data_IF_584508293825
#
_entry.id   IF_584508293825
#
_cell.length_a   1.000
_cell.length_b   1.000
_cell.length_c   1.000
_cell.angle_alpha   90.00
_cell.angle_beta   90.00
_cell.angle_gamma   90.00
#
_symmetry.space_group_name_H-M   'P 1'
#
loop_
_entity.id
_entity.type
_entity.pdbx_description
1 polymer ?
#
# COMPACT_ATOMS: atom_id res chain seq x y z
N UNK A 1 31.53 -46.82 21.69
CA UNK A 1 32.07 -45.74 20.75
C UNK A 1 31.20 -45.59 19.60
N UNK A 2 30.35 -44.53 18.79
CA UNK A 2 30.12 -43.83 19.18
C UNK A 2 29.28 -42.93 19.16
N UNK A 3 28.81 -41.98 20.11
CA UNK A 3 27.35 -40.90 20.09
C UNK A 3 28.45 -39.58 19.56
N UNK A 4 27.51 -39.08 18.53
CA UNK A 4 27.89 -37.94 17.65
C UNK A 4 26.88 -37.31 16.57
N UNK A 5 25.74 -36.94 17.41
CA UNK A 5 25.19 -36.75 16.60
C UNK A 5 23.94 -35.40 17.44
N UNK A 6 24.00 -33.86 17.02
CA UNK A 6 23.13 -32.99 17.24
C UNK A 6 23.19 -32.05 18.35
N UNK A 7 23.78 -31.34 18.17
CA UNK A 7 23.79 -30.00 18.99
C UNK A 7 23.90 -28.78 18.51
N UNK A 8 24.28 -28.78 16.99
CA UNK A 8 23.68 -27.44 16.10
C UNK A 8 22.59 -26.81 15.65
N UNK A 9 21.25 -27.23 15.92
CA UNK A 9 20.13 -27.04 15.55
C UNK A 9 19.36 -25.92 16.20
N UNK A 10 19.45 -25.74 17.65
CA UNK A 10 18.89 -24.25 18.32
C UNK A 10 19.55 -23.55 17.99
N UNK A 11 21.16 -22.97 18.14
CA UNK A 11 21.73 -22.04 17.77
C UNK A 11 21.41 -21.35 16.42
N UNK A 12 21.98 -21.91 15.35
CA UNK A 12 21.75 -21.49 13.76
C UNK A 12 20.17 -21.27 13.56
N UNK A 13 19.03 -22.13 14.29
CA UNK A 13 17.44 -21.43 13.58
C UNK A 13 17.68 -19.86 14.78
N UNK A 14 18.26 -20.02 15.81
CA UNK A 14 17.98 -18.50 17.10
C UNK A 14 18.99 -17.18 16.18
N UNK A 15 19.93 -17.64 15.58
CA UNK A 15 20.79 -16.85 14.50
C UNK A 15 20.31 -16.26 13.16
N UNK A 16 19.48 -17.10 12.26
CA UNK A 16 18.89 -17.06 11.51
C UNK A 16 17.27 -16.46 11.62
N UNK A 17 17.08 -16.56 12.62
CA UNK A 17 15.87 -15.60 12.96
C UNK A 17 16.28 -14.54 13.32
N UNK A 18 16.97 -13.87 14.11
CA UNK A 18 17.66 -12.99 14.63
C UNK A 18 18.01 -12.09 13.13
N UNK A 19 18.63 -12.63 12.38
CA UNK A 19 18.98 -12.18 10.82
C UNK A 19 18.16 -11.57 9.73
N UNK A 20 16.95 -12.38 10.28
CA UNK A 20 15.45 -12.36 9.40
C UNK A 20 14.73 -11.06 9.93
N UNK A 21 15.06 -10.93 11.30
CA UNK A 21 14.79 -9.78 11.92
C UNK A 21 15.35 -8.06 11.95
N UNK A 22 16.62 -8.64 11.93
CA UNK A 22 17.57 -7.15 11.54
C UNK A 22 17.74 -7.31 10.27
N UNK A 23 17.16 -7.68 9.02
CA UNK A 23 16.72 -7.45 7.90
C UNK A 23 15.66 -6.86 7.53
N UNK A 24 14.42 -7.27 8.64
CA UNK A 24 13.06 -6.72 7.82
C UNK A 24 13.28 -5.40 8.44
N UNK A 25 13.85 -5.28 9.57
CA UNK A 25 13.59 -3.73 10.08
C UNK A 25 14.53 -2.85 9.39
N UNK A 26 15.92 -3.20 9.02
CA UNK A 26 16.76 -2.46 8.13
C UNK A 26 15.84 -2.29 6.76
N UNK A 27 15.07 -2.96 6.36
CA UNK A 27 14.63 -3.13 4.42
C UNK A 27 13.90 -1.81 4.97
N UNK A 28 12.98 -2.21 5.82
CA UNK A 28 11.66 -1.24 6.27
C UNK A 28 12.04 0.15 6.50
N UNK A 29 13.41 0.93 7.14
CA UNK A 29 14.04 1.88 7.50
C UNK A 29 14.03 2.30 5.57
N UNK A 30 14.95 1.29 5.07
CA UNK A 30 15.70 2.09 3.49
C UNK A 30 14.70 2.04 2.56
N UNK A 31 13.42 1.38 2.95
CA UNK A 31 12.48 1.67 1.73
C UNK A 31 11.17 2.77 2.13
N UNK A 32 11.50 2.97 3.56
CA UNK A 32 11.05 4.57 3.87
C UNK A 32 11.68 5.77 3.47
N UNK A 33 13.31 5.55 3.16
CA UNK A 33 13.73 6.73 3.41
C UNK A 33 14.08 6.91 1.94
N UNK A 34 14.25 5.54 0.90
CA UNK A 34 15.12 5.68 -0.68
C UNK A 34 13.80 5.18 -1.42
N UNK A 35 12.97 4.71 -0.96
CA UNK A 35 11.13 3.99 -1.35
C UNK A 35 11.87 2.49 -1.90
N UNK A 36 10.98 1.71 -2.56
CA UNK A 36 11.50 0.20 -2.97
C UNK A 36 12.39 -0.08 -3.49
N UNK A 37 12.62 0.38 -4.72
CA UNK A 37 13.56 0.70 -5.51
C UNK A 37 15.03 0.45 -4.86
N UNK A 38 15.07 0.57 -3.74
CA UNK A 38 16.41 1.14 -2.81
C UNK A 38 17.56 -0.16 -2.78
N UNK A 39 19.02 0.07 -3.41
CA UNK A 39 19.47 -1.21 -3.46
C UNK A 39 19.68 -2.31 -2.30
N UNK A 40 19.74 -3.34 -2.53
CA UNK A 40 19.69 -4.65 -1.12
C UNK A 40 20.79 -4.77 -0.55
N UNK A 41 21.83 -4.20 -1.54
CA UNK A 41 23.37 -3.71 -0.51
C UNK A 41 23.14 -3.08 0.45
N UNK A 42 22.68 -1.82 0.13
CA UNK A 42 22.49 -1.10 1.31
C UNK A 42 21.65 -1.03 2.36
N UNK A 43 20.72 -1.88 2.43
CA UNK A 43 20.09 -3.43 3.18
C UNK A 43 21.05 -3.94 4.29
N UNK A 44 21.39 -4.41 3.27
CA UNK A 44 22.20 -5.99 4.34
C UNK A 44 23.33 -5.00 4.93
N UNK A 45 24.27 -3.88 4.43
CA UNK A 45 25.07 -3.52 5.18
C UNK A 45 24.49 -2.56 6.36
N UNK A 46 23.14 -2.32 6.19
CA UNK A 46 22.09 -1.52 7.66
C UNK A 46 22.29 -2.94 8.72
N UNK A 47 21.77 -3.57 8.08
CA UNK A 47 21.59 -4.58 9.13
C UNK A 47 22.29 -5.41 9.65
N UNK A 48 23.72 -4.69 9.55
CA UNK A 48 24.78 -5.80 9.96
C UNK A 48 25.33 -7.35 8.90
N UNK A 49 24.31 -7.69 8.11
CA UNK A 49 24.03 -8.59 7.85
C UNK A 49 24.68 -8.82 6.43
N UNK A 50 25.37 -9.91 6.08
CA UNK A 50 25.88 -10.46 4.31
C UNK A 50 25.06 -10.43 3.51
N UNK A 51 25.63 -10.21 2.14
CA UNK A 51 24.69 -10.07 1.20
C UNK A 51 24.50 -11.49 1.12
N UNK A 52 25.28 -12.56 0.95
CA UNK A 52 24.55 -13.66 0.98
C UNK A 52 23.73 -14.30 2.20
N UNK A 53 23.48 -14.17 3.07
CA UNK A 53 22.70 -14.53 4.09
C UNK A 53 21.46 -13.09 3.71
N UNK A 54 21.25 -12.62 2.86
CA UNK A 54 20.67 -11.45 2.62
C UNK A 54 19.30 -12.21 1.51
N UNK A 55 20.31 -12.95 0.82
CA UNK A 55 19.57 -13.63 -1.16
C UNK A 55 19.07 -15.14 0.05
N UNK A 56 19.85 -15.23 0.70
CA UNK A 56 19.60 -16.89 1.57
C UNK A 56 18.14 -16.44 2.14
N UNK A 57 17.72 -15.41 2.94
CA UNK A 57 16.57 -15.49 3.60
C UNK A 57 15.48 -14.96 2.48
N UNK A 58 15.77 -13.85 1.61
CA UNK A 58 15.00 -13.21 0.15
C UNK A 58 15.72 -13.11 -0.79
N UNK A 59 15.49 -14.55 -1.58
CA UNK A 59 15.76 -14.55 -3.02
C UNK A 59 15.50 -13.45 -3.93
N UNK A 60 14.47 -12.51 -4.10
CA UNK A 60 13.77 -11.55 -4.38
C UNK A 60 13.74 -10.50 -4.03
N UNK A 61 13.70 -9.14 -4.35
CA UNK A 61 13.51 -8.10 -3.80
C UNK A 61 11.98 -8.01 -3.23
N UNK A 62 10.93 -8.78 -4.33
CA UNK A 62 9.49 -9.39 -4.51
C UNK A 62 9.66 -9.95 -2.53
N UNK A 63 10.46 -11.01 -2.38
CA UNK A 63 9.82 -12.00 -1.74
C UNK A 63 10.27 -10.80 0.00
N UNK A 64 11.37 -9.93 -0.49
CA UNK A 64 11.45 -8.87 0.82
C UNK A 64 10.74 -7.81 1.39
N UNK A 65 10.08 -6.97 -0.07
CA UNK A 65 9.10 -6.11 0.11
C UNK A 65 7.49 -6.91 0.87
N UNK A 66 7.28 -8.12 0.22
CA UNK A 66 6.26 -8.80 0.81
C UNK A 66 6.52 -9.45 2.56
N UNK A 67 7.38 -9.53 2.16
CA UNK A 67 8.02 -9.77 4.51
C UNK A 67 7.93 -8.97 4.99
N UNK A 68 8.60 -7.65 4.48
CA UNK A 68 8.77 -6.53 5.50
C UNK A 68 7.08 -5.62 5.36
N UNK A 69 5.99 -5.58 4.96
CA UNK A 69 4.74 -5.07 4.64
C UNK A 69 3.88 -5.78 4.75
N UNK A 70 4.04 -7.50 4.72
CA UNK A 70 3.03 -8.29 5.64
C UNK A 70 1.96 -7.84 6.49
N UNK A 71 2.12 -7.33 7.69
CA UNK A 71 1.53 -7.39 8.60
C UNK A 71 0.45 -5.74 8.11
N UNK A 72 1.44 -4.88 7.63
CA UNK A 72 0.34 -3.59 6.99
C UNK A 72 -0.53 -3.89 5.95
N UNK A 73 -0.54 -5.09 5.12
CA UNK A 73 -1.06 -5.44 3.82
C UNK A 73 -2.33 -5.96 4.61
N UNK A 74 -2.06 -7.56 5.69
CA UNK A 74 -2.97 -7.49 6.46
C UNK A 74 -3.67 -7.04 6.88
N UNK A 75 -3.27 -6.12 8.14
CA UNK A 75 -4.10 -4.62 8.87
C UNK A 75 -5.28 -4.54 7.68
N UNK A 76 -4.69 -3.80 6.77
CA UNK A 76 -5.54 -3.25 5.28
C UNK A 76 -6.61 -4.44 5.45
N UNK A 77 -6.34 -5.53 5.17
CA UNK A 77 -7.19 -6.67 4.08
C UNK A 77 -8.99 -6.94 5.65
N UNK A 78 -8.02 -6.85 6.79
CA UNK A 78 -8.50 -7.12 8.00
C UNK A 78 -9.99 -6.04 8.17
N UNK A 79 -9.36 -4.78 8.37
CA UNK A 79 -9.85 -3.11 8.58
C UNK A 79 -11.31 -3.40 7.07
N UNK A 80 -10.63 -3.90 6.26
CA UNK A 80 -11.84 -4.55 4.72
C UNK A 80 -13.03 -5.04 5.06
N UNK A 81 -12.55 -6.21 5.70
CA UNK A 81 -13.57 -7.29 6.12
C UNK A 81 -14.28 -6.80 7.07
N UNK A 82 -13.77 -5.99 8.16
CA UNK A 82 -14.83 -5.38 9.19
C UNK A 82 -15.58 -3.96 8.27
N UNK A 83 -14.91 -3.35 7.78
CA UNK A 83 -15.79 -2.07 7.37
C UNK A 83 -17.02 -3.01 6.16
N UNK A 84 -17.13 -3.89 5.66
CA UNK A 84 -18.02 -4.79 4.93
C UNK A 84 -19.04 -4.94 6.03
N UNK A 85 -18.51 -5.73 6.71
CA UNK A 85 -19.49 -5.55 7.80
C UNK A 85 -20.51 -4.64 8.96
N UNK A 86 -20.09 -3.53 8.54
CA UNK A 86 -20.70 -2.60 9.42
C UNK A 86 -22.31 -2.50 9.03
N UNK A 87 -23.34 -1.80 9.44
CA UNK A 87 -24.34 -1.97 9.73
C UNK A 87 -24.72 -1.08 8.50
N UNK A 88 -24.01 0.12 8.53
CA UNK A 88 -24.13 1.75 8.50
C UNK A 88 -22.80 1.70 7.11
N UNK A 89 -23.21 1.06 5.66
CA UNK A 89 -22.38 1.12 4.81
C UNK A 89 -21.55 2.59 4.99
N UNK A 90 -21.79 3.40 5.02
CA UNK A 90 -20.90 4.83 4.37
C UNK A 90 -20.03 5.38 5.36
N UNK A 91 -20.54 4.27 6.82
CA UNK A 91 -20.11 4.86 7.88
C UNK A 91 -18.53 3.67 7.74
N UNK A 92 -18.44 2.53 7.43
CA UNK A 92 -18.16 1.70 6.76
C UNK A 92 -16.87 2.34 5.67
N UNK A 93 -17.46 2.57 4.98
CA UNK A 93 -16.80 2.91 3.76
C UNK A 93 -15.63 3.96 4.36
N UNK A 94 -15.99 5.02 4.90
CA UNK A 94 -15.30 6.11 5.91
C UNK A 94 -14.52 5.65 6.60
N UNK A 95 -14.87 4.48 7.39
CA UNK A 95 -13.65 4.18 8.62
C UNK A 95 -12.80 2.99 7.67
N UNK A 96 -13.14 2.65 6.52
CA UNK A 96 -11.84 1.89 5.65
C UNK A 96 -11.48 2.65 5.16
N UNK A 97 -11.76 4.16 4.34
CA UNK A 97 -10.61 5.10 4.10
C UNK A 97 -9.79 5.67 4.90
N UNK A 98 -10.30 5.78 6.03
CA UNK A 98 -9.22 6.73 6.98
C UNK A 98 -8.04 5.40 7.46
N UNK A 99 -8.60 4.00 7.88
CA UNK A 99 -7.90 3.10 8.29
C UNK A 99 -6.32 3.48 6.77
N UNK A 100 -6.94 3.29 5.56
CA UNK A 100 -5.91 2.84 4.35
C UNK A 100 -5.17 4.49 4.63
N UNK A 101 -5.10 5.81 4.16
CA UNK A 101 -4.87 6.51 5.00
C UNK A 101 -4.28 7.22 6.22
N UNK A 102 -4.26 6.52 6.85
CA UNK A 102 -3.93 6.97 8.61
C UNK A 102 -2.40 5.68 7.93
N UNK A 103 -2.67 4.37 7.52
CA UNK A 103 -1.15 3.78 7.43
C UNK A 103 -0.62 4.56 6.20
N UNK A 104 -0.70 5.28 4.94
CA UNK A 104 0.06 5.90 4.29
C UNK A 104 0.33 7.13 4.82
N UNK A 105 -0.35 7.86 5.58
CA UNK A 105 0.13 8.61 6.50
C UNK A 105 1.39 8.73 7.43
N UNK A 106 1.77 7.25 8.30
CA UNK A 106 2.30 7.02 8.97
C UNK A 106 3.87 6.72 8.20
N UNK A 107 3.39 6.02 7.36
CA UNK A 107 4.59 5.17 6.44
C UNK A 107 5.00 5.06 5.10
N UNK A 108 6.30 6.29 4.89
CA UNK A 108 6.34 6.38 3.26
C UNK A 108 6.41 5.23 2.14
N UNK A 109 6.80 4.13 3.26
CA UNK A 109 7.24 2.79 2.69
C UNK A 109 6.07 2.19 2.60
N UNK A 110 5.26 1.88 3.15
CA UNK A 110 4.00 1.52 2.31
C UNK A 110 3.20 2.52 1.36
N UNK A 111 3.63 3.69 1.50
CA UNK A 111 2.82 4.36 0.01
C UNK A 111 3.63 4.13 -0.79
N UNK A 112 4.96 4.12 -1.18
CA UNK A 112 5.15 3.50 -2.06
C UNK A 112 4.71 2.01 -3.03
N UNK A 113 4.52 0.99 -1.87
CA UNK A 113 3.88 -0.52 -2.02
C UNK A 113 2.41 0.39 -3.04
N UNK A 114 1.47 1.01 -2.05
CA UNK A 114 0.33 0.80 -2.69
C UNK A 114 0.27 1.46 -3.80
N UNK A 115 1.31 2.34 -3.99
CA UNK A 115 1.01 3.08 -5.48
C UNK A 115 2.10 2.84 -6.95
N UNK A 116 2.86 1.62 -6.33
CA UNK A 116 3.89 0.96 -7.03
C UNK A 116 2.96 -0.34 -7.60
N UNK A 117 3.93 -0.62 -8.58
CA UNK A 117 2.87 -1.87 -8.97
C UNK A 117 4.57 -2.85 -9.14
N UNK A 118 4.97 -3.52 -8.09
CA UNK A 118 6.24 -4.06 -8.08
C UNK A 118 5.97 -5.56 -8.44
N UNK A 119 6.10 -6.16 -9.68
CA UNK A 119 6.15 -7.35 -10.63
C UNK A 119 6.25 -7.99 -9.75
N UNK A 120 5.70 -9.73 -9.65
CA UNK A 120 5.99 -10.58 -8.66
C UNK A 120 5.63 -10.54 -7.33
N UNK A 121 5.06 -9.87 -7.03
CA UNK A 121 4.70 -9.67 -5.39
C UNK A 121 3.29 -9.90 -4.73
N UNK A 122 3.01 -11.05 -5.04
CA UNK A 122 1.54 -11.81 -4.97
C UNK A 122 0.55 -11.05 -3.95
N UNK A 123 1.34 -10.76 -2.81
CA UNK A 123 0.79 -10.12 -1.97
C UNK A 123 -0.07 -8.78 -2.33
N UNK A 124 0.61 -7.81 -3.15
CA UNK A 124 0.28 -6.57 -3.41
C UNK A 124 -0.88 -7.05 -4.54
N UNK A 125 -0.83 -8.01 -5.24
CA UNK A 125 -1.75 -7.93 -6.18
C UNK A 125 -3.40 -8.72 -5.30
N UNK A 126 -3.45 -8.99 -4.36
CA UNK A 126 -4.34 -9.79 -3.51
C UNK A 126 -5.11 -8.69 -2.45
N UNK A 127 -4.22 -7.53 -2.57
CA UNK A 127 -4.23 -6.13 -2.05
C UNK A 127 -5.13 -5.37 -2.68
N UNK A 128 -4.78 -5.40 -3.64
CA UNK A 128 -5.27 -4.41 -4.50
C UNK A 128 -7.22 -5.12 -5.09
N UNK A 129 -7.16 -6.51 -5.28
CA UNK A 129 -7.82 -7.07 -5.21
C UNK A 129 -9.16 -7.14 -4.35
N UNK A 130 -8.29 -7.19 -2.99
CA UNK A 130 -9.20 -6.76 -1.57
C UNK A 130 -9.57 -5.15 -1.88
N UNK A 131 -9.21 -3.94 -1.79
CA UNK A 131 -9.44 -2.83 -1.75
C UNK A 131 -10.85 -2.33 -2.85
N UNK A 132 -10.39 -3.22 -3.70
CA UNK A 132 -11.17 -2.86 -5.23
C UNK A 132 -13.05 -3.47 -4.54
N UNK A 133 -12.93 -4.62 -4.03
CA UNK A 133 -14.10 -5.85 -3.47
C UNK A 133 -14.65 -4.88 -2.26
N UNK A 134 -13.52 -4.56 -1.69
CA UNK A 134 -14.36 -3.63 -0.38
C UNK A 134 -14.93 -2.46 -0.54
N UNK A 135 -14.61 -1.76 -1.56
CA UNK A 135 -14.83 -0.35 -1.88
C UNK A 135 -16.23 -0.56 -2.95
N UNK A 136 -16.01 -1.92 -4.04
CA UNK A 136 -17.21 -1.72 -4.43
C UNK A 136 -18.61 -2.48 -3.50
N UNK A 137 -18.11 -3.33 -3.00
CA UNK A 137 -19.29 -3.84 -1.63
C UNK A 137 -20.14 -2.81 -1.39
N UNK A 138 -19.05 -2.26 -0.53
CA UNK A 138 -19.62 -0.94 0.28
C UNK A 138 -19.96 0.29 -0.71
N UNK A 139 -19.82 0.38 -1.98
CA UNK A 139 -20.39 1.52 -2.78
C UNK A 139 -21.92 1.05 -3.22
N UNK A 140 -21.70 0.16 -3.52
CA UNK A 140 -22.96 -1.04 -3.95
C UNK A 140 -24.73 -0.31 -2.83
N UNK A 141 -23.97 -0.67 -1.51
CA UNK A 141 -24.71 -0.51 -0.27
C UNK A 141 -25.17 0.57 0.21
N UNK A 142 -23.93 1.52 -0.15
CA UNK A 142 -24.45 3.13 -0.24
C UNK A 142 -25.09 4.07 -1.23
N UNK A 143 -25.40 3.23 -2.24
CA UNK A 143 -26.33 3.50 -3.46
C UNK A 143 -27.22 3.12 -2.92
N UNK A 144 -28.02 1.73 -2.58
CA UNK A 144 -28.81 1.36 -2.20
C UNK A 144 -29.36 2.18 -0.91
N UNK A 145 -28.71 2.27 -0.09
CA UNK A 145 -29.13 3.04 1.08
C UNK A 145 -29.59 5.00 0.75
N UNK A 146 -28.85 4.81 -0.73
CA UNK A 146 -29.36 6.73 -1.24
C UNK A 146 -28.46 7.58 -0.54
N UNK A 147 -27.08 6.98 -0.07
CA UNK A 147 -26.37 7.81 0.80
C UNK A 147 -25.36 8.55 -0.21
N UNK A 148 -24.86 7.79 -1.54
CA UNK A 148 -23.43 8.35 -2.57
C UNK A 148 -24.86 8.15 -3.51
N UNK A 149 -24.00 9.64 -4.59
CA UNK A 149 -24.70 9.81 -5.25
C UNK A 149 -24.22 8.73 -6.54
N UNK A 150 -25.08 8.65 -7.29
CA UNK A 150 -25.86 7.24 -8.61
C UNK A 150 -24.59 7.62 -9.52
N UNK A 151 -24.01 8.25 -9.84
CA UNK A 151 -23.24 8.58 -11.02
C UNK A 151 -21.52 8.32 -10.63
N UNK A 152 -21.43 8.42 -9.28
CA UNK A 152 -20.30 7.19 -8.76
C UNK A 152 -19.86 5.99 -9.21
N UNK A 153 -18.89 5.84 -9.41
CA UNK A 153 -18.48 4.23 -10.29
C UNK A 153 -17.32 4.00 -8.69
N UNK A 154 -17.18 2.29 -8.43
CA UNK A 154 -15.88 2.25 -7.65
C UNK A 154 -14.61 2.26 -8.33
N UNK A 155 -14.08 2.98 -9.72
CA UNK A 155 -13.14 3.20 -10.33
C UNK A 155 -12.90 5.04 -9.83
N UNK A 156 -14.13 5.51 -9.85
CA UNK A 156 -13.63 7.09 -9.18
C UNK A 156 -13.32 7.07 -7.79
N UNK A 157 -13.75 6.17 -7.26
CA UNK A 157 -12.80 6.06 -5.51
C UNK A 157 -11.87 5.49 -5.56
N UNK A 158 -11.33 4.18 -6.44
CA UNK A 158 -9.99 3.78 -6.74
C UNK A 158 -9.24 4.77 -7.40
N UNK A 159 -9.83 5.88 -8.21
CA UNK A 159 -8.26 7.01 -8.94
C UNK A 159 -8.57 7.80 -7.51
N UNK A 160 -9.11 8.28 -6.58
CA UNK A 160 -9.22 9.22 -5.57
C UNK A 160 -8.25 8.62 -4.51
N UNK A 161 -8.48 7.49 -4.50
CA UNK A 161 -7.43 6.62 -3.57
C UNK A 161 -6.24 6.42 -3.86
N UNK A 162 -6.14 6.52 -4.94
CA UNK A 162 -4.20 6.20 -5.80
C UNK A 162 -3.83 8.08 -5.69
N UNK A 163 -4.51 9.19 -6.01
CA UNK A 163 -4.10 10.06 -6.46
C UNK A 163 -4.17 10.71 -4.78
N UNK A 164 -4.76 10.54 -3.84
CA UNK A 164 -4.72 11.24 -2.57
C UNK A 164 -3.58 10.14 -1.83
N UNK A 165 -3.62 8.86 -2.15
CA UNK A 165 -2.67 7.98 -1.74
C UNK A 165 -0.88 8.30 -1.77
N UNK A 166 -0.63 9.39 -3.65
CA UNK A 166 0.59 9.75 -3.28
C UNK A 166 0.70 10.95 -3.09
N UNK A 167 -0.33 11.75 -2.44
CA UNK A 167 -0.30 13.32 -1.82
C UNK A 167 -0.16 13.16 -0.75
N UNK A 168 -0.83 11.86 0.02
CA UNK A 168 -0.75 12.41 1.21
C UNK A 168 0.59 12.23 2.37
N UNK A 169 1.40 11.23 2.00
CA UNK A 169 2.72 11.32 2.37
C UNK A 169 3.23 12.15 2.51
N UNK A 170 3.22 12.93 1.41
CA UNK A 170 3.89 14.24 0.59
C UNK A 170 3.79 15.44 1.28
N UNK A 171 1.98 15.51 1.58
CA UNK A 171 1.69 16.53 2.39
C UNK A 171 1.74 16.57 4.10
N UNK A 172 1.74 14.96 4.46
CA UNK A 172 2.59 14.83 6.07
C UNK A 172 3.68 15.46 6.26
N UNK A 173 4.66 14.61 5.42
CA UNK A 173 6.08 15.08 5.46
C UNK A 173 6.25 16.76 5.48
N UNK A 174 5.45 17.30 4.33
CA UNK A 174 5.49 18.70 4.37
C UNK A 174 4.89 19.86 5.50
N UNK A 175 4.08 18.97 6.40
CA UNK A 175 3.14 19.53 7.46
C UNK A 175 3.58 19.10 8.59
N UNK A 176 4.48 17.80 8.60
CA UNK A 176 4.77 17.11 10.22
C UNK A 176 4.87 18.13 11.15
N UNK A 177 5.48 19.44 11.30
CA UNK A 177 5.88 20.26 12.25
C UNK A 177 4.73 21.21 12.52
N UNK A 178 3.43 21.23 11.81
CA UNK A 178 2.64 22.30 11.78
C UNK A 178 1.11 21.55 11.88
N UNK A 179 0.63 20.76 11.05
CA UNK A 179 -0.37 20.41 10.91
C UNK A 179 -0.23 18.39 10.18
N UNK A 180 0.33 17.99 11.57
CA UNK A 180 0.37 16.19 11.27
C UNK A 180 -1.07 15.83 10.48
N UNK A 181 -2.03 16.01 11.19
CA UNK A 181 -3.29 15.08 10.20
C UNK A 181 -3.57 16.01 9.00
N UNK A 182 -3.12 17.30 8.53
CA UNK A 182 -3.35 17.67 7.62
C UNK A 182 -4.17 16.78 6.18
N UNK A 183 -3.96 15.44 6.00
CA UNK A 183 -4.26 14.87 4.98
C UNK A 183 -5.90 14.69 5.59
N UNK A 184 -6.36 14.39 6.68
CA UNK A 184 -7.74 14.24 7.06
C UNK A 184 -8.81 15.45 6.28
N UNK A 185 -7.81 16.63 5.70
CA UNK A 185 -9.35 17.70 5.26
C UNK A 185 -9.48 16.85 3.83
N UNK A 186 -8.36 16.66 3.23
CA UNK A 186 -8.94 16.65 1.35
C UNK A 186 -9.66 15.10 1.64
N UNK A 187 -9.14 13.97 2.75
CA UNK A 187 -9.72 12.99 2.26
C UNK A 187 -11.44 13.12 3.17
N UNK A 188 -11.37 14.10 3.70
CA UNK A 188 -13.20 14.23 4.27
C UNK A 188 -13.68 15.23 2.92
N UNK A 189 -12.67 16.16 2.17
CA UNK A 189 -13.81 16.89 0.93
C UNK A 189 -13.70 15.88 -0.23
N UNK A 190 -12.85 14.91 -0.29
CA UNK A 190 -12.88 14.05 -1.26
C UNK A 190 -14.38 12.84 -1.13
N UNK A 191 -14.54 12.82 0.34
CA UNK A 191 -15.47 11.96 0.49
C UNK A 191 -17.01 12.42 0.62
N UNK A 192 -17.09 13.86 0.71
CA UNK A 192 -18.41 14.75 0.80
C UNK A 192 -18.47 14.83 -0.39
N UNK A 193 -17.88 15.01 -1.19
CA UNK A 193 -18.07 15.15 -2.80
C UNK A 193 -19.19 13.74 -3.56
N UNK A 194 -18.68 12.66 -2.64
CA UNK A 194 -19.59 11.29 -3.50
C UNK A 194 -20.52 11.46 -2.64
N UNK A 195 -21.30 12.00 -1.63
CA UNK A 195 -22.33 12.00 -0.98
C UNK A 195 -23.62 12.85 -1.97
N UNK A 196 -24.87 11.77 -1.89
CA UNK A 196 -26.12 12.40 -2.34
C UNK A 196 -26.43 13.90 -1.84
N UNK A 197 -26.47 14.73 -2.56
CA UNK A 197 -27.22 16.13 -2.31
C UNK A 197 -28.41 16.47 -2.93
N UNK A 198 -29.01 17.35 -2.80
CA UNK A 198 -30.37 17.75 -3.68
C UNK A 198 -30.47 18.54 -4.90
N UNK A 199 -28.82 19.29 -5.01
CA UNK A 199 -28.86 20.13 -6.23
C UNK A 199 -27.10 19.63 -6.95
N UNK A 200 -26.48 18.09 -6.71
CA UNK A 200 -26.09 17.46 -7.56
C UNK A 200 -25.48 17.53 -9.01
N UNK A 201 -25.06 18.29 -9.69
CA UNK A 201 -24.50 18.54 -10.83
C UNK A 201 -24.29 17.35 -11.24
N UNK A 202 -24.71 16.92 -12.22
CA UNK A 202 -23.93 15.46 -13.16
C UNK A 202 -22.58 15.88 -13.23
N UNK A 203 -21.79 14.26 -12.80
CA UNK A 203 -20.11 14.82 -13.44
C UNK A 203 -20.20 14.92 -14.65
N UNK A 204 -18.98 16.02 -14.61
CA UNK A 204 -18.80 16.46 -16.19
C UNK A 204 -18.10 15.12 -17.31
N UNK A 205 -18.30 14.00 -17.07
CA UNK A 205 -17.63 13.07 -17.91
C UNK A 205 -18.29 11.65 -17.68
N UNK A 206 -18.29 10.68 -18.01
CA UNK A 206 -18.43 9.09 -17.65
C UNK A 206 -17.27 9.03 -16.79
N UNK A 207 -17.14 7.94 -15.70
CA UNK A 207 -16.22 7.43 -15.33
C UNK A 207 -15.35 6.44 -16.24
N UNK A 208 -14.04 6.22 -15.78
CA UNK A 208 -13.18 5.56 -16.60
C UNK A 208 -13.47 3.83 -16.02
N UNK A 209 -13.44 3.32 -17.25
CA UNK A 209 -13.90 1.80 -17.10
C UNK A 209 -12.29 0.86 -15.96
N UNK A 210 -12.52 -0.09 -15.57
CA UNK A 210 -11.49 -0.99 -14.88
C UNK A 210 -9.86 -1.02 -15.84
N UNK A 211 -10.41 -1.57 -16.39
CA UNK A 211 -9.03 -1.01 -17.69
C UNK A 211 -8.16 -0.07 -17.80
N UNK A 212 -9.51 0.61 -18.60
CA UNK A 212 -8.55 2.50 -18.68
C UNK A 212 -8.25 3.05 -17.82
N UNK A 213 -8.23 2.67 -16.11
CA UNK A 213 -8.04 2.95 -14.68
C UNK A 213 -6.50 2.65 -14.64
N UNK A 214 -6.83 0.83 -14.94
CA UNK A 214 -5.62 0.43 -14.91
C UNK A 214 -4.65 0.43 -15.64
N UNK A 215 -4.66 0.77 -16.59
CA UNK A 215 -3.75 2.50 -17.73
C UNK A 215 -3.18 3.22 -17.09
N UNK A 216 -4.25 3.95 -16.91
CA UNK A 216 -3.53 5.53 -16.46
C UNK A 216 -3.07 5.31 -14.82
N UNK A 217 -3.18 4.59 -13.97
CA UNK A 217 -2.63 3.85 -12.62
C UNK A 217 -1.47 3.91 -13.28
N UNK A 218 -0.68 2.92 -13.98
CA UNK A 218 0.31 2.45 -14.71
C UNK A 218 1.57 3.80 -14.92
N UNK A 219 0.73 5.05 -16.08
CA UNK A 219 1.36 5.58 -16.37
C UNK A 219 1.91 6.54 -15.78
N UNK A 220 0.95 7.00 -14.40
CA UNK A 220 1.03 8.11 -13.16
C UNK A 220 1.79 7.03 -12.52
N UNK A 221 2.29 5.95 -11.80
CA UNK A 221 3.37 5.31 -11.44
C UNK A 221 5.02 6.00 -11.74
N UNK A 222 5.71 5.73 -10.51
CA UNK A 222 6.91 6.83 -10.36
C UNK A 222 8.03 6.08 -11.72
N UNK A 223 7.55 4.52 -12.06
CA UNK A 223 8.21 3.66 -13.70
C UNK A 223 7.83 4.42 -14.33
N UNK A 224 7.57 5.84 -14.68
CA UNK A 224 7.60 6.46 -16.22
C UNK A 224 8.69 5.35 -16.62
N UNK A 225 8.20 4.55 -17.40
CA UNK A 225 9.86 3.76 -19.20
C UNK A 225 9.44 5.54 -19.61
N UNK A 226 10.64 5.72 -19.93
CA UNK A 226 11.39 6.78 -20.22
C UNK A 226 11.13 6.64 -21.62
N UNK A 227 10.73 7.69 -22.55
CA UNK A 227 10.44 7.00 -24.00
C UNK A 227 11.47 6.80 -24.62
N UNK A 228 12.92 6.84 -24.28
CA UNK A 228 14.02 6.71 -24.67
C UNK A 228 14.81 5.22 -23.92
N UNK A 229 14.89 4.18 -24.81
CA UNK A 229 15.61 2.89 -23.95
C UNK A 229 16.95 2.77 -23.54
N UNK A 230 17.60 4.22 -23.21
CA UNK A 230 18.44 3.96 -22.41
C UNK A 230 18.77 3.93 -20.61
N UNK A 231 19.16 3.02 -20.37
CA UNK A 231 19.71 2.25 -19.02
C UNK A 231 20.23 3.06 -18.50
N UNK A 232 19.91 3.70 -17.21
CA UNK A 232 20.97 4.14 -16.22
C UNK A 232 22.26 3.57 -15.71
N UNK A 233 23.27 3.93 -16.40
CA UNK A 233 24.56 3.47 -15.92
C UNK A 233 25.54 2.45 -16.71
N UNK A 234 26.14 2.90 -17.48
CA UNK A 234 27.39 2.67 -18.45
C UNK A 234 28.38 3.97 -18.77
#
# INVERSE_FOLDING_TARGET
MTVGARDGAPRQRRDARRNRELLLGAAHEVFTEQGLDAPLDVIARRAGVGNATLYRHFPTRAALVDAVFRDALTGTMDAGEQARKAPDAWAGLTAYLDVVFAALAADRGSNDLMTTRLRGVDSLEAVHEHNRRTVDSLLCRCREEGVVRADVTTEDVLFGLAALGRAVPALTAATAATAPDAWRRPLALFLGGLRTAPAAATLPAPALTAAELGEALRELGPHRTRPDGREPGA
#
